data_IF_641185210497
#
_entry.id   IF_641185210497
#
_cell.length_a   1.000
_cell.length_b   1.000
_cell.length_c   1.000
_cell.angle_alpha   90.00
_cell.angle_beta   90.00
_cell.angle_gamma   90.00
#
_symmetry.space_group_name_H-M   'P 1'
#
loop_
_entity.id
_entity.type
_entity.pdbx_description
1 polymer ?
#
# COMPACT_ATOMS: atom_id res chain seq x y z
N UNK A 1 15.52 23.85 -22.00
CA UNK A 1 15.67 23.93 -23.17
C UNK A 1 15.71 24.51 -24.14
N UNK A 2 14.82 24.39 -24.93
CA UNK A 2 14.02 25.32 -25.67
C UNK A 2 14.34 26.99 -25.49
N UNK A 3 13.69 27.38 -24.14
CA UNK A 3 13.95 28.60 -23.81
C UNK A 3 15.05 29.18 -23.21
N UNK A 4 16.42 28.50 -23.35
CA UNK A 4 17.58 28.54 -22.35
C UNK A 4 18.22 29.06 -23.90
N UNK A 5 17.84 28.26 -25.18
CA UNK A 5 18.62 28.11 -26.32
C UNK A 5 18.31 29.49 -26.79
N UNK A 6 17.08 29.75 -26.96
CA UNK A 6 16.65 31.37 -27.60
C UNK A 6 17.06 32.32 -26.55
N UNK A 7 17.41 32.22 -25.20
CA UNK A 7 17.73 33.03 -24.80
C UNK A 7 19.46 33.52 -24.93
N UNK A 8 19.76 32.70 -24.65
CA UNK A 8 21.26 32.46 -25.05
C UNK A 8 21.61 32.64 -26.75
N UNK A 9 20.85 32.65 -27.92
CA UNK A 9 21.19 32.79 -29.11
C UNK A 9 20.09 34.36 -29.17
N UNK A 10 19.48 34.90 -28.68
CA UNK A 10 18.94 36.00 -28.65
C UNK A 10 18.07 35.84 -29.95
N UNK A 11 16.98 34.79 -30.53
CA UNK A 11 16.38 34.47 -31.22
C UNK A 11 14.67 34.40 -30.58
N UNK A 12 14.16 35.27 -31.71
CA UNK A 12 12.60 35.71 -31.95
C UNK A 12 11.87 34.26 -30.98
N UNK A 13 10.75 34.80 -30.19
CA UNK A 13 9.69 34.10 -29.86
C UNK A 13 9.10 33.28 -30.54
N UNK A 14 9.07 31.94 -30.50
CA UNK A 14 8.48 30.77 -31.88
C UNK A 14 9.45 30.50 -33.04
N UNK A 15 10.42 30.46 -32.79
CA UNK A 15 11.50 30.02 -33.91
C UNK A 15 11.79 28.63 -33.43
N UNK A 16 12.12 28.11 -32.49
CA UNK A 16 12.20 26.96 -32.07
C UNK A 16 10.92 26.41 -31.28
N UNK A 17 10.33 25.15 -31.66
CA UNK A 17 9.67 24.42 -31.46
C UNK A 17 9.96 22.90 -31.18
N UNK A 18 8.94 22.07 -30.51
CA UNK A 18 9.48 20.66 -30.23
C UNK A 18 10.13 19.86 -31.39
N UNK A 19 9.27 20.18 -32.77
CA UNK A 19 9.52 19.56 -33.91
C UNK A 19 10.65 19.57 -34.46
N UNK A 20 11.44 20.93 -34.35
CA UNK A 20 12.16 21.77 -34.75
C UNK A 20 13.49 21.60 -33.98
N UNK A 21 13.42 21.31 -32.79
CA UNK A 21 14.22 21.39 -31.79
C UNK A 21 15.71 20.68 -32.28
N UNK A 22 15.17 19.51 -32.16
CA UNK A 22 16.84 18.67 -32.97
C UNK A 22 17.85 18.86 -34.17
N UNK A 23 17.08 19.36 -35.31
CA UNK A 23 17.85 20.26 -36.30
C UNK A 23 18.51 21.55 -36.35
N UNK A 24 17.73 22.45 -35.26
CA UNK A 24 18.43 23.64 -34.34
C UNK A 24 19.38 23.40 -33.70
N UNK A 25 19.31 22.45 -32.92
CA UNK A 25 20.52 22.21 -31.73
C UNK A 25 21.75 21.34 -32.70
N UNK A 26 21.59 20.96 -33.95
CA UNK A 26 22.90 20.16 -34.86
C UNK A 26 23.07 21.61 -35.54
N UNK A 27 22.66 22.52 -35.43
CA UNK A 27 22.98 23.64 -36.66
C UNK A 27 23.44 24.38 -35.52
N UNK A 28 22.96 25.04 -34.16
CA UNK A 28 23.19 25.97 -33.14
C UNK A 28 25.36 25.05 -32.44
N UNK A 29 25.35 23.64 -32.90
CA UNK A 29 26.55 23.83 -32.31
C UNK A 29 27.80 23.46 -33.38
N UNK A 30 26.93 23.40 -34.81
CA UNK A 30 27.89 23.77 -35.84
C UNK A 30 28.93 25.38 -35.82
N UNK A 31 27.55 26.06 -35.07
CA UNK A 31 28.07 27.28 -35.76
C UNK A 31 28.83 28.63 -34.62
N UNK A 32 28.58 27.63 -32.81
CA UNK A 32 28.87 28.23 -31.96
C UNK A 32 29.46 27.06 -30.68
N UNK A 33 30.24 26.37 -30.94
CA UNK A 33 30.19 25.24 -30.34
C UNK A 33 31.21 25.80 -28.79
N UNK A 34 32.11 26.77 -28.86
CA UNK A 34 32.26 26.98 -27.61
C UNK A 34 31.12 27.61 -26.61
N UNK A 35 29.81 28.29 -27.12
CA UNK A 35 28.66 28.91 -26.71
C UNK A 35 28.04 28.09 -25.99
N UNK A 36 27.66 26.43 -26.89
CA UNK A 36 27.04 25.89 -26.97
C UNK A 36 27.30 24.37 -25.40
N UNK A 37 29.12 24.76 -25.26
CA UNK A 37 29.54 23.89 -24.40
C UNK A 37 29.09 24.45 -23.12
N UNK A 38 29.03 25.75 -22.91
CA UNK A 38 28.36 26.31 -21.49
C UNK A 38 27.09 26.49 -21.00
N UNK A 39 26.18 25.87 -22.01
CA UNK A 39 25.34 25.87 -22.07
C UNK A 39 24.23 24.34 -21.17
N UNK A 40 23.59 24.59 -19.82
CA UNK A 40 23.65 23.33 -19.64
C UNK A 40 21.98 22.70 -19.76
N UNK A 41 21.82 22.19 -21.08
CA UNK A 41 21.05 21.98 -21.69
C UNK A 41 20.63 20.26 -20.35
N UNK A 42 19.37 20.05 -20.26
CA UNK A 42 18.62 18.81 -19.30
C UNK A 42 18.54 17.74 -20.26
N UNK A 43 18.89 16.50 -20.00
CA UNK A 43 18.29 15.50 -20.79
C UNK A 43 16.95 15.01 -19.93
N UNK A 44 15.75 14.86 -20.68
CA UNK A 44 14.92 14.47 -20.26
C UNK A 44 14.06 13.77 -20.97
N UNK A 45 14.21 12.30 -20.72
CA UNK A 45 13.59 11.21 -21.43
C UNK A 45 12.08 11.10 -20.89
N UNK A 46 11.03 10.73 -21.64
CA UNK A 46 9.69 10.47 -20.84
C UNK A 46 10.07 8.79 -20.21
N UNK A 47 10.25 7.88 -20.65
CA UNK A 47 10.44 6.56 -20.19
C UNK A 47 11.27 6.29 -19.04
N UNK A 48 12.26 7.75 -18.75
CA UNK A 48 13.21 7.91 -17.41
C UNK A 48 12.11 8.42 -16.36
N UNK A 49 11.52 9.48 -16.70
CA UNK A 49 10.68 10.05 -15.75
C UNK A 49 9.37 9.46 -15.09
N UNK A 50 9.09 8.44 -16.06
CA UNK A 50 7.57 7.24 -15.64
C UNK A 50 8.62 6.26 -15.01
N UNK A 51 9.52 5.54 -14.83
CA UNK A 51 10.44 5.08 -14.37
C UNK A 51 11.10 5.48 -12.82
N UNK A 52 10.83 6.60 -12.11
CA UNK A 52 11.14 7.56 -11.22
C UNK A 52 10.39 7.49 -10.71
N UNK A 53 8.78 7.05 -11.11
CA UNK A 53 7.50 7.14 -9.85
C UNK A 53 7.44 6.43 -8.55
N UNK A 54 7.13 7.22 -7.69
CA UNK A 54 7.33 7.14 -6.50
C UNK A 54 6.32 6.19 -5.81
N UNK A 55 6.81 5.31 -5.30
CA UNK A 55 5.74 4.07 -4.88
C UNK A 55 5.27 4.28 -3.42
N UNK A 56 4.56 3.31 -2.72
CA UNK A 56 3.88 3.63 -1.73
C UNK A 56 2.72 5.37 -1.23
N UNK A 57 3.36 6.31 -0.46
CA UNK A 57 2.58 7.25 0.25
C UNK A 57 2.16 8.02 -0.70
N UNK A 58 3.75 8.52 -0.87
CA UNK A 58 4.44 9.90 -1.71
C UNK A 58 3.76 9.67 -3.25
N UNK A 59 2.89 8.40 -3.55
CA UNK A 59 1.93 8.20 -4.83
C UNK A 59 0.86 9.32 -4.34
N UNK A 60 -0.11 9.41 -3.57
CA UNK A 60 -0.98 9.81 -2.92
C UNK A 60 -1.03 11.40 -2.48
N UNK A 61 0.25 11.63 -2.05
CA UNK A 61 0.56 12.80 -1.33
C UNK A 61 1.62 13.56 -2.25
N UNK A 62 2.18 13.23 -2.90
CA UNK A 62 2.71 14.31 -3.93
C UNK A 62 2.68 14.29 -5.02
N UNK A 63 2.31 12.93 -5.78
CA UNK A 63 2.59 12.57 -7.58
C UNK A 63 0.87 13.26 -7.92
N UNK A 64 -0.44 12.64 -7.17
CA UNK A 64 -1.64 12.67 -7.32
C UNK A 64 -2.17 14.99 -6.82
N UNK A 65 -1.23 15.19 -5.78
CA UNK A 65 -1.83 16.25 -5.26
C UNK A 65 -1.04 17.38 -6.45
N UNK A 66 -0.38 16.99 -6.78
CA UNK A 66 0.56 17.95 -8.02
C UNK A 66 -0.36 18.21 -9.07
N UNK A 67 -0.64 16.55 -9.98
CA UNK A 67 -1.68 16.76 -10.48
C UNK A 67 -3.04 17.41 -10.73
N UNK A 68 -3.12 17.13 -9.60
CA UNK A 68 -4.78 17.64 -9.08
C UNK A 68 -4.27 19.33 -8.77
N UNK A 69 -3.40 20.25 -8.96
CA UNK A 69 -2.88 21.84 -9.00
C UNK A 69 -3.47 22.19 -10.45
N UNK A 70 -3.08 20.97 -11.50
CA UNK A 70 -3.33 21.07 -12.85
C UNK A 70 -4.74 21.06 -12.97
N UNK A 71 -5.37 20.55 -12.68
CA UNK A 71 -6.88 20.45 -13.05
C UNK A 71 -7.58 21.88 -12.86
N UNK A 72 -8.88 22.04 -13.80
CA UNK A 72 -9.41 23.32 -13.70
C UNK A 72 -9.99 22.49 -12.53
N UNK A 73 -10.76 23.96 -11.55
CA UNK A 73 -11.62 23.86 -10.63
C UNK A 73 -10.81 22.76 -9.31
N UNK A 74 -9.53 22.88 -9.28
CA UNK A 74 -8.58 22.12 -8.58
C UNK A 74 -8.99 21.82 -6.60
N UNK A 75 -9.97 22.44 -5.88
CA UNK A 75 -10.13 22.38 -4.75
C UNK A 75 -11.14 21.66 -4.32
N UNK A 76 -12.00 21.21 -5.85
CA UNK A 76 -13.41 20.05 -5.63
C UNK A 76 -12.74 19.00 -5.77
N UNK A 77 -11.99 19.04 -6.66
CA UNK A 77 -11.00 17.82 -7.28
C UNK A 77 -10.13 17.35 -5.68
N UNK A 78 -9.45 17.94 -5.06
CA UNK A 78 -8.90 17.84 -3.83
C UNK A 78 -9.45 17.49 -2.91
N UNK A 79 -10.81 17.72 -2.11
CA UNK A 79 -11.61 17.40 -1.38
C UNK A 79 -12.63 15.94 -2.16
N UNK A 80 -12.84 16.03 -3.09
CA UNK A 80 -12.96 14.30 -3.47
C UNK A 80 -11.99 13.23 -3.31
N UNK A 81 -11.07 13.52 -3.61
CA UNK A 81 -9.66 12.62 -3.10
C UNK A 81 -9.67 12.43 -2.37
N UNK A 82 -9.65 13.00 -0.93
CA UNK A 82 -9.21 13.04 0.46
C UNK A 82 -9.93 12.32 0.86
N UNK A 83 -11.83 12.71 0.65
CA UNK A 83 -12.90 11.79 1.07
C UNK A 83 -12.55 10.60 0.28
N UNK A 84 -12.36 10.35 -0.61
CA UNK A 84 -12.13 9.00 -1.20
C UNK A 84 -11.06 8.07 -0.23
N UNK A 85 -10.21 8.44 0.21
CA UNK A 85 -9.20 7.89 0.72
C UNK A 85 -9.53 7.82 1.93
N UNK A 86 -10.16 8.94 2.88
CA UNK A 86 -10.64 8.50 4.10
C UNK A 86 -11.92 7.42 4.33
N UNK A 87 -12.46 7.13 3.37
CA UNK A 87 -13.82 6.20 3.25
C UNK A 87 -13.03 5.11 3.47
N UNK A 88 -11.98 4.92 2.32
CA UNK A 88 -11.69 3.69 1.90
C UNK A 88 -10.77 2.88 3.12
N UNK A 89 -10.28 3.82 3.93
CA UNK A 89 -9.18 3.66 4.92
C UNK A 89 -10.50 3.26 6.32
N UNK A 90 -11.41 4.11 6.28
CA UNK A 90 -12.53 3.92 7.36
C UNK A 90 -13.47 2.48 7.45
N UNK A 91 -13.51 1.79 6.06
CA UNK A 91 -13.64 0.81 5.61
C UNK A 91 -13.09 -0.58 6.39
N UNK A 92 -12.03 -0.29 5.61
CA UNK A 92 -10.53 -1.66 6.32
C UNK A 92 -11.21 -1.47 7.56
N UNK A 93 -10.50 -0.31 8.51
CA UNK A 93 -10.87 -0.48 9.83
C UNK A 93 -11.86 -0.96 10.25
N UNK A 94 -12.62 -1.05 9.61
CA UNK A 94 -14.30 -1.70 10.54
C UNK A 94 -13.95 -3.47 10.58
N UNK A 95 -13.60 -3.72 9.80
CA UNK A 95 -12.73 -4.85 9.30
C UNK A 95 -11.64 -5.63 10.62
N UNK A 96 -10.53 -4.50 10.76
CA UNK A 96 -9.50 -5.04 11.44
C UNK A 96 -9.90 -4.73 13.22
N UNK A 97 -11.03 -4.28 13.39
CA UNK A 97 -11.42 -3.87 14.83
C UNK A 97 -11.96 -5.37 15.02
N UNK A 98 -13.02 -5.60 14.38
CA UNK A 98 -13.74 -7.31 14.37
C UNK A 98 -12.80 -8.08 14.69
N UNK A 99 -11.95 -8.46 13.47
CA UNK A 99 -11.01 -8.99 13.68
C UNK A 99 -10.18 -9.60 15.06
N UNK A 100 -9.74 -8.48 15.80
CA UNK A 100 -9.23 -8.62 16.89
C UNK A 100 -9.82 -8.73 18.32
N UNK A 101 -11.07 -7.50 17.91
CA UNK A 101 -12.54 -8.01 19.20
C UNK A 101 -12.99 -8.84 19.38
N UNK A 102 -13.36 -9.94 18.68
CA UNK A 102 -14.49 -11.19 18.29
C UNK A 102 -13.04 -11.92 18.98
N UNK A 103 -12.15 -12.34 18.39
CA UNK A 103 -11.29 -13.55 18.79
C UNK A 103 -10.72 -13.32 20.45
N UNK A 104 -10.57 -11.83 20.87
CA UNK A 104 -10.61 -11.26 22.30
C UNK A 104 -11.71 -11.66 23.26
N UNK A 105 -12.96 -11.50 22.60
CA UNK A 105 -14.05 -11.70 23.53
C UNK A 105 -14.55 -13.62 23.79
N UNK A 106 -14.24 -14.15 22.75
CA UNK A 106 -14.50 -15.37 22.54
C UNK A 106 -13.24 -15.65 23.91
N UNK A 107 -12.28 -15.56 23.99
CA UNK A 107 -11.12 -15.80 24.76
C UNK A 107 -11.35 -15.58 26.54
N UNK A 108 -12.64 -14.72 26.52
CA UNK A 108 -13.04 -13.95 28.03
C UNK A 108 -11.74 -13.99 29.08
N UNK A 109 -10.76 -12.85 28.39
CA UNK A 109 -9.77 -12.68 28.93
C UNK A 109 -9.94 -12.00 30.26
N UNK A 110 -10.92 -10.99 30.50
CA UNK A 110 -11.44 -10.17 31.44
C UNK A 110 -12.35 -11.18 32.56
N UNK A 111 -12.06 -11.20 33.83
CA UNK A 111 -12.75 -11.70 34.55
C UNK A 111 -14.48 -11.07 34.11
N UNK A 112 -15.34 -12.01 34.61
CA UNK A 112 -16.82 -11.96 34.65
C UNK A 112 -17.32 -11.21 35.87
N UNK A 113 -16.00 -10.09 36.42
CA UNK A 113 -16.55 -9.23 38.02
C UNK A 113 -17.02 -7.85 37.23
N UNK A 114 -16.86 -7.08 36.09
CA UNK A 114 -17.43 -6.31 35.97
C UNK A 114 -19.16 -6.46 36.49
N UNK A 115 -19.06 -5.34 36.98
CA UNK A 115 -20.52 -5.78 38.25
C UNK A 115 -21.84 -6.00 37.53
N UNK A 116 -21.81 -6.96 37.72
CA UNK A 116 -23.41 -8.13 36.50
C UNK A 116 -24.75 -7.44 37.50
N UNK A 117 -24.74 -6.46 38.05
CA UNK A 117 -26.10 -6.29 39.08
C UNK A 117 -27.18 -5.65 38.06
N UNK A 118 -27.28 -5.42 36.80
CA UNK A 118 -28.34 -4.78 36.13
C UNK A 118 -28.10 -4.94 34.46
N UNK A 119 -28.85 -6.16 34.43
CA UNK A 119 -30.05 -5.97 33.11
C UNK A 119 -29.62 -6.94 31.64
N UNK A 120 -30.10 -8.21 31.83
CA UNK A 120 -30.81 -9.06 30.15
C UNK A 120 -30.29 -8.72 29.07
N UNK A 121 -30.18 -9.22 28.17
CA UNK A 121 -29.46 -9.48 26.89
C UNK A 121 -29.38 -8.40 25.58
N UNK A 122 -29.26 -7.08 26.26
CA UNK A 122 -27.94 -5.95 26.05
C UNK A 122 -27.18 -5.85 26.71
N UNK A 123 -26.37 -6.93 27.33
CA UNK A 123 -24.87 -7.08 27.75
C UNK A 123 -24.02 -7.18 27.02
N UNK A 124 -24.63 -7.69 25.63
CA UNK A 124 -23.10 -8.35 24.41
C UNK A 124 -22.93 -6.93 23.83
N UNK A 125 -23.97 -5.76 23.78
CA UNK A 125 -23.56 -4.15 23.68
C UNK A 125 -22.61 -3.70 23.94
N UNK A 126 -23.09 -3.29 25.25
CA UNK A 126 -21.90 -2.68 26.54
C UNK A 126 -20.78 -3.16 26.71
N UNK A 127 -20.49 -4.41 26.74
CA UNK A 127 -19.45 -5.30 26.76
C UNK A 127 -19.06 -4.64 25.65
N UNK A 128 -18.96 -4.96 24.67
CA UNK A 128 -18.63 -4.64 23.17
C UNK A 128 -17.87 -3.62 22.93
N UNK A 129 -18.87 -2.25 23.41
CA UNK A 129 -18.65 -0.97 23.44
C UNK A 129 -17.30 -0.75 24.56
N UNK A 130 -17.06 -1.25 25.30
CA UNK A 130 -16.35 -1.16 26.40
C UNK A 130 -14.37 -1.97 25.87
N UNK A 131 -14.80 -3.30 25.12
CA UNK A 131 -13.62 -3.37 24.79
C UNK A 131 -12.86 -2.82 23.35
N UNK A 132 -13.99 -2.50 22.65
CA UNK A 132 -13.14 -1.42 21.31
C UNK A 132 -12.64 -0.37 21.63
N UNK A 133 -13.59 0.14 22.92
CA UNK A 133 -12.96 1.62 23.47
C UNK A 133 -11.50 1.02 24.01
N UNK A 134 -11.32 0.05 24.82
CA UNK A 134 -9.70 0.05 25.33
C UNK A 134 -8.82 -0.76 24.69
N UNK A 135 -8.97 -1.31 22.89
CA UNK A 135 -8.45 -1.74 22.14
C UNK A 135 -7.70 -0.35 21.47
N UNK A 136 -8.71 0.01 21.27
CA UNK A 136 -8.55 1.78 20.34
C UNK A 136 -7.60 2.56 21.39
N UNK A 137 -8.27 3.08 22.70
CA UNK A 137 -7.58 3.99 23.44
C UNK A 137 -5.97 2.87 23.70
N UNK A 138 -5.57 1.37 23.80
CA UNK A 138 -3.89 0.50 23.13
C UNK A 138 -3.58 1.15 21.97
N UNK A 139 -4.55 1.19 20.83
CA UNK A 139 -3.57 1.04 19.24
C UNK A 139 -3.72 2.57 19.46
N UNK A 140 -3.90 3.38 20.10
CA UNK A 140 -4.02 5.28 19.83
C UNK A 140 -2.71 5.26 20.51
N UNK A 141 -1.85 4.45 22.26
CA UNK A 141 -1.01 4.91 22.19
C UNK A 141 0.10 4.17 21.68
N UNK A 142 -0.06 2.65 21.10
CA UNK A 142 0.74 2.42 20.14
C UNK A 142 0.89 3.28 19.13
N UNK A 143 0.26 4.02 18.73
CA UNK A 143 0.29 4.67 16.85
C UNK A 143 0.90 6.04 17.13
N UNK A 144 1.16 6.57 18.75
CA UNK A 144 2.12 7.64 18.89
C UNK A 144 3.68 7.42 18.02
N UNK A 145 3.92 6.47 18.39
CA UNK A 145 5.01 6.15 17.42
C UNK A 145 5.46 7.21 15.93
N UNK A 146 4.31 6.87 15.07
CA UNK A 146 4.30 6.71 14.21
C UNK A 146 4.34 8.61 13.99
N UNK A 147 3.63 9.64 15.58
CA UNK A 147 3.62 10.89 15.03
C UNK A 147 5.04 11.54 15.32
N UNK A 148 6.11 11.14 15.21
CA UNK A 148 7.12 11.40 16.02
C UNK A 148 7.97 11.87 14.51
N UNK A 149 8.91 12.70 14.79
CA UNK A 149 10.01 13.57 13.46
C UNK A 149 10.66 12.65 13.08
N UNK A 150 10.74 11.26 13.13
CA UNK A 150 11.05 9.99 12.31
C UNK A 150 9.92 9.14 12.53
N UNK A 151 8.60 9.30 12.09
CA UNK A 151 7.39 8.33 12.16
C UNK A 151 7.30 7.61 10.84
N UNK A 152 7.72 8.22 9.57
CA UNK A 152 7.33 8.07 8.16
C UNK A 152 8.21 6.88 8.27
N UNK A 153 9.55 6.62 8.97
CA UNK A 153 11.11 5.54 8.77
C UNK A 153 9.97 4.42 9.25
N UNK A 154 9.81 4.46 10.57
CA UNK A 154 9.03 3.51 11.59
C UNK A 154 7.82 2.95 10.67
N UNK A 155 6.67 3.45 10.39
CA UNK A 155 5.81 3.12 9.50
C UNK A 155 6.28 2.42 8.08
N UNK A 156 7.22 2.79 7.16
CA UNK A 156 8.08 2.10 5.90
C UNK A 156 8.50 0.93 6.62
N UNK A 157 9.09 0.70 7.73
CA UNK A 157 9.67 -0.48 8.23
C UNK A 157 8.64 -1.72 8.42
N UNK A 158 7.57 -0.69 9.41
CA UNK A 158 6.24 -1.82 10.01
C UNK A 158 5.51 -2.22 8.48
N UNK A 159 5.08 -1.95 7.44
CA UNK A 159 4.34 -2.09 6.45
C UNK A 159 5.28 -3.23 5.46
N UNK A 160 6.80 -3.02 5.43
CA UNK A 160 7.35 -3.83 4.76
C UNK A 160 7.88 -5.10 5.51
N UNK A 161 7.11 -5.34 6.81
CA UNK A 161 7.44 -6.37 7.59
C UNK A 161 6.66 -6.67 8.09
N UNK A 162 5.16 -6.27 8.36
CA UNK A 162 4.08 -6.76 9.67
C UNK A 162 2.79 -7.26 8.76
N UNK A 163 2.82 -7.31 7.35
CA UNK A 163 2.28 -7.21 6.17
C UNK A 163 2.32 -8.64 5.82
N UNK A 164 3.66 -8.59 5.44
CA UNK A 164 3.47 -9.99 4.23
C UNK A 164 4.12 -11.57 4.95
N UNK A 165 4.83 -11.19 6.12
CA UNK A 165 5.30 -12.67 6.55
C UNK A 165 4.34 -13.53 7.31
N UNK A 166 3.67 -12.57 7.85
CA UNK A 166 2.72 -13.32 8.85
C UNK A 166 1.27 -13.86 7.96
N UNK A 167 1.00 -12.84 6.93
CA UNK A 167 -0.53 -13.22 6.11
C UNK A 167 0.08 -14.78 5.60
N UNK A 168 1.11 -14.55 4.60
CA UNK A 168 1.49 -15.85 4.09
C UNK A 168 1.43 -16.87 5.12
N UNK A 169 2.09 -16.78 5.97
CA UNK A 169 2.14 -18.04 7.09
C UNK A 169 0.74 -18.74 7.74
N UNK A 170 0.25 -17.57 8.14
CA UNK A 170 -1.32 -17.43 8.71
C UNK A 170 -2.30 -18.71 7.41
N UNK A 171 -1.80 -17.96 6.19
CA UNK A 171 -2.80 -18.79 5.19
C UNK A 171 -2.19 -19.99 4.87
N UNK A 172 -1.30 -20.56 4.83
CA UNK A 172 -0.32 -21.63 4.52
C UNK A 172 -0.96 -22.49 5.88
N UNK A 173 -0.69 -22.53 7.08
CA UNK A 173 -1.22 -22.80 8.17
C UNK A 173 -2.89 -23.11 8.09
N UNK A 174 -3.76 -22.45 7.78
CA UNK A 174 -5.44 -22.28 7.53
C UNK A 174 -5.75 -23.40 6.57
N UNK A 175 -5.10 -23.75 5.32
CA UNK A 175 -5.05 -24.06 4.43
C UNK A 175 -4.87 -25.95 4.36
N UNK A 176 -3.80 -25.83 5.29
CA UNK A 176 -2.98 -26.93 5.55
C UNK A 176 -3.91 -27.87 7.11
N UNK A 177 -4.61 -27.00 7.99
CA UNK A 177 -5.65 -27.17 9.07
C UNK A 177 -6.94 -27.42 8.49
N UNK A 178 -7.34 -27.02 7.34
CA UNK A 178 -8.61 -27.24 7.04
C UNK A 178 -8.35 -28.71 5.88
N UNK A 179 -7.82 -28.92 5.13
CA UNK A 179 -7.35 -29.64 3.56
C UNK A 179 -7.07 -31.00 4.15
N UNK A 180 -5.92 -31.30 5.38
CA UNK A 180 -5.17 -32.27 6.14
C UNK A 180 -5.40 -32.62 7.16
N UNK A 181 -5.54 -31.62 8.11
CA UNK A 181 -6.04 -32.21 9.30
C UNK A 181 -7.63 -32.59 10.00
N UNK A 182 -8.00 -31.41 9.41
CA UNK A 182 -10.08 -31.39 9.17
C UNK A 182 -10.05 -32.71 8.34
N UNK A 183 -9.43 -32.70 7.20
CA UNK A 183 -10.15 -33.87 5.96
C UNK A 183 -10.82 -33.43 5.19
N UNK A 184 -10.41 -32.86 3.65
CA UNK A 184 -10.98 -32.60 2.61
C UNK A 184 -12.70 -33.28 2.85
N UNK A 185 -12.69 -34.41 2.84
CA UNK A 185 -13.98 -35.01 2.48
C UNK A 185 -14.96 -34.76 3.58
N UNK A 186 -14.72 -34.58 4.50
CA UNK A 186 -15.27 -33.63 5.80
C UNK A 186 -15.86 -32.67 5.62
N UNK A 187 -14.97 -31.88 5.16
CA UNK A 187 -15.18 -30.33 4.57
C UNK A 187 -16.25 -30.26 3.35
N UNK A 188 -16.08 -31.76 2.27
CA UNK A 188 -17.11 -31.24 1.41
C UNK A 188 -18.50 -31.95 1.83
N UNK A 189 -18.49 -32.89 2.72
CA UNK A 189 -20.40 -33.43 3.66
C UNK A 189 -20.91 -31.90 4.17
N UNK A 190 -19.49 -31.18 4.61
CA UNK A 190 -20.48 -29.96 5.36
C UNK A 190 -20.92 -28.95 4.60
N UNK A 191 -20.30 -28.27 3.63
CA UNK A 191 -20.03 -27.74 2.74
C UNK A 191 -21.81 -28.56 2.06
N UNK A 192 -21.87 -29.78 1.45
CA UNK A 192 -23.15 -30.57 0.75
C UNK A 192 -24.18 -29.93 1.73
N UNK A 193 -24.09 -29.98 3.37
CA UNK A 193 -25.15 -29.71 4.06
C UNK A 193 -25.45 -28.49 4.20
N UNK A 194 -24.32 -27.61 3.90
CA UNK A 194 -25.03 -25.94 3.87
C UNK A 194 -25.65 -25.79 2.80
N UNK A 195 -25.18 -25.79 1.94
CA UNK A 195 -25.33 -25.44 0.15
C UNK A 195 -26.25 -26.05 -0.33
N UNK A 196 -26.43 -27.53 -0.14
CA UNK A 196 -27.06 -28.40 -0.72
C UNK A 196 -26.37 -29.38 -1.88
N UNK A 197 -25.72 -29.01 -2.35
CA UNK A 197 -24.62 -30.01 -3.35
C UNK A 197 -23.28 -29.52 -3.32
N UNK A 198 -22.45 -30.75 -3.47
CA UNK A 198 -20.98 -30.94 -3.45
C UNK A 198 -19.73 -29.86 -4.72
N UNK A 199 -18.80 -29.41 -3.64
CA UNK A 199 -18.70 -28.45 -4.73
C UNK A 199 -17.34 -29.36 -6.02
N UNK A 200 -17.72 -28.58 -6.86
CA UNK A 200 -16.84 -29.17 -8.15
C UNK A 200 -15.31 -29.43 -7.70
N UNK A 201 -14.81 -30.35 -9.21
CA UNK A 201 -13.64 -30.32 -8.73
C UNK A 201 -12.38 -29.75 -9.17
N UNK A 202 -12.92 -28.50 -9.86
CA UNK A 202 -11.98 -27.21 -9.99
C UNK A 202 -11.55 -26.78 -8.28
N UNK A 203 -12.54 -26.74 -7.42
CA UNK A 203 -12.34 -26.80 -6.00
C UNK A 203 -11.67 -27.55 -5.68
N UNK A 204 -11.51 -29.02 -5.49
CA UNK A 204 -11.00 -29.93 -4.80
C UNK A 204 -9.63 -30.34 -5.23
N UNK A 205 -9.68 -29.76 -6.62
CA UNK A 205 -7.77 -29.69 -7.13
C UNK A 205 -7.25 -28.29 -6.59
N UNK A 206 -8.18 -27.32 -6.27
CA UNK A 206 -7.57 -26.07 -6.15
C UNK A 206 -7.48 -25.97 -4.54
N UNK A 207 -7.82 -26.80 -3.47
CA UNK A 207 -7.83 -26.38 -2.44
C UNK A 207 -6.52 -27.70 -1.83
N UNK A 208 -6.52 -28.80 -2.67
CA UNK A 208 -5.67 -30.01 -1.96
C UNK A 208 -4.59 -30.05 -2.84
N UNK A 209 -4.27 -29.33 -4.00
CA UNK A 209 -2.80 -29.26 -4.26
C UNK A 209 -2.45 -27.72 -4.74
N UNK A 210 -2.96 -27.24 -5.54
CA UNK A 210 -2.87 -26.18 -6.31
C UNK A 210 -2.23 -24.76 -5.26
N UNK A 211 -3.37 -24.72 -4.67
CA UNK A 211 -3.48 -23.53 -3.13
C UNK A 211 -2.31 -24.01 -2.39
N UNK A 212 -1.47 -25.08 -1.59
CA UNK A 212 -0.89 -25.11 -0.55
C UNK A 212 0.57 -25.09 -1.56
N UNK A 213 0.64 -25.37 -2.86
CA UNK A 213 1.63 -25.49 -3.22
C UNK A 213 1.86 -23.84 -3.85
N UNK A 214 0.75 -23.44 -3.90
CA UNK A 214 1.39 -21.48 -4.78
C UNK A 214 2.09 -21.27 -3.17
N UNK A 215 1.70 -21.53 -2.42
CA UNK A 215 1.63 -20.32 -1.20
C UNK A 215 2.70 -20.71 -0.45
N UNK A 216 3.31 -22.04 -0.76
CA UNK A 216 4.63 -22.71 -0.30
C UNK A 216 5.97 -21.33 -1.23
N UNK A 217 5.67 -21.79 -2.32
CA UNK A 217 6.43 -21.43 -3.57
C UNK A 217 6.43 -20.10 -2.86
N UNK A 218 5.62 -19.18 -2.92
CA UNK A 218 5.96 -17.39 -2.58
C UNK A 218 6.15 -17.54 -1.66
N UNK A 219 5.87 -18.54 -0.59
CA UNK A 219 6.71 -18.09 0.55
C UNK A 219 7.95 -18.56 0.56
N UNK A 220 8.97 -19.57 -0.26
CA UNK A 220 10.35 -20.02 -0.10
C UNK A 220 10.86 -18.77 -1.20
N UNK A 221 10.43 -18.20 -1.99
CA UNK A 221 10.84 -16.86 -3.05
C UNK A 221 10.68 -15.42 -2.04
N UNK A 222 9.77 -15.27 -1.49
CA UNK A 222 9.83 -14.20 -0.53
C UNK A 222 11.03 -14.53 0.30
N UNK A 223 11.14 -15.46 1.22
CA UNK A 223 12.85 -16.05 1.67
C UNK A 223 14.09 -15.67 1.02
N UNK A 224 13.99 -15.94 0.05
CA UNK A 224 15.42 -16.28 -0.93
C UNK A 224 15.42 -14.24 -1.09
N UNK A 225 14.67 -13.76 -1.62
CA UNK A 225 14.70 -12.59 -1.80
C UNK A 225 14.80 -11.29 -0.59
N UNK A 226 14.04 -11.80 0.88
CA UNK A 226 14.79 -10.56 1.82
C UNK A 226 15.48 -11.88 2.24
N UNK A 227 16.25 -12.51 2.14
CA UNK A 227 17.78 -13.02 2.42
C UNK A 227 19.01 -12.32 1.25
N UNK A 228 18.43 -12.39 0.02
CA UNK A 228 19.53 -12.11 -0.89
C UNK A 228 19.71 -10.72 -1.01
N UNK A 229 19.32 -9.66 -0.49
CA UNK A 229 19.01 -8.57 -0.67
C UNK A 229 19.23 -7.68 0.80
N UNK A 230 20.12 -6.69 0.56
CA UNK A 230 20.81 -5.64 1.65
C UNK A 230 19.65 -4.65 2.27
N UNK A 231 19.51 -4.81 3.47
CA UNK A 231 18.43 -3.67 3.75
C UNK A 231 18.92 -2.30 3.87
N UNK A 232 18.25 -1.89 2.96
CA UNK A 232 17.92 -0.54 2.70
C UNK A 232 16.74 0.42 3.19
N UNK A 233 16.91 1.70 3.44
CA UNK A 233 15.90 2.42 3.84
C UNK A 233 16.29 3.66 2.69
N UNK A 234 15.06 4.57 2.39
CA UNK A 234 15.67 5.77 1.88
C UNK A 234 15.13 7.03 2.88
N UNK A 235 16.17 8.08 2.99
CA UNK A 235 16.37 8.57 4.19
C UNK A 235 16.22 10.11 3.23
N UNK A 236 15.49 11.26 4.12
CA UNK A 236 15.27 12.42 3.64
C UNK A 236 16.95 13.13 4.13
N UNK A 237 17.61 13.63 3.11
CA UNK A 237 18.92 14.39 3.54
C UNK A 237 18.54 16.06 2.75
N UNK A 238 18.30 17.03 3.34
CA UNK A 238 18.28 18.67 2.71
C UNK A 238 19.56 18.83 2.52
N UNK A 239 21.00 18.58 3.18
CA UNK A 239 21.83 18.87 2.41
C UNK A 239 22.57 18.23 1.50
N UNK A 240 22.41 16.68 0.90
CA UNK A 240 22.31 16.22 -0.05
C UNK A 240 21.92 16.58 -1.43
#
# INVERSE_FOLDING_TARGET
NILTLMNAFDLPEGNITENNYDSFLEHLNSTAPAAFQELQLKTCDMQTLLSEGVEGTGLAFIVFTEAITKMPISPLWSVLFFIMLFCLGLSTMFGNIEGVVVPLQDLNLLPKKWPKELFTAEEHQLTWWCFSGLTCAVSFVVALIFVQSSGNYWLALFDGYAGSIPLLVIALCEIIAVVYVYGIDRFNSDLQFMVGHKPNIFWQITWRFLSPIILLVILIFYFVTKVSQQLTYSVWDPES
#
